data_IF_500129338374
#
_entry.id   IF_500129338374
#
_cell.length_a   1.000
_cell.length_b   1.000
_cell.length_c   1.000
_cell.angle_alpha   90.00
_cell.angle_beta   90.00
_cell.angle_gamma   90.00
#
_symmetry.space_group_name_H-M   'P 1'
#
loop_
_entity.id
_entity.type
_entity.pdbx_description
1 polymer ?
#
# COMPACT_ATOMS: atom_id res chain seq x y z
N UNK A 1 -5.16 -12.09 -3.77
CA UNK A 1 -4.17 -10.79 -4.16
C UNK A 1 -4.01 -10.65 -5.33
N UNK A 2 -4.78 -9.66 -6.02
CA UNK A 2 -5.43 -10.15 -7.33
C UNK A 2 -4.96 -8.97 -8.46
N UNK A 3 -3.95 -8.16 -8.04
CA UNK A 3 -3.31 -6.68 -8.78
C UNK A 3 -2.10 -7.55 -8.94
N UNK A 4 -1.54 -6.46 -10.67
CA UNK A 4 -0.12 -6.71 -11.14
C UNK A 4 0.53 -5.47 -10.45
N UNK A 5 1.75 -5.43 -10.50
CA UNK A 5 2.60 -4.47 -10.68
C UNK A 5 3.52 -4.40 -11.46
N UNK A 6 4.03 -3.60 -12.25
CA UNK A 6 4.95 -4.05 -13.41
C UNK A 6 5.54 -2.79 -14.08
N UNK A 7 6.59 -2.34 -14.18
CA UNK A 7 6.81 -0.98 -14.99
C UNK A 7 8.40 -1.40 -15.87
N UNK A 8 8.77 -0.78 -16.90
CA UNK A 8 10.16 -0.90 -17.78
C UNK A 8 10.16 0.52 -17.55
N UNK A 9 11.71 0.94 -17.83
CA UNK A 9 12.43 2.47 -18.06
C UNK A 9 12.03 3.25 -18.89
N UNK A 10 11.34 2.33 -20.37
CA UNK A 10 11.05 3.02 -21.54
C UNK A 10 9.63 2.93 -21.85
N UNK A 11 9.07 3.95 -21.89
CA UNK A 11 7.67 4.42 -22.05
C UNK A 11 7.35 3.51 -23.09
N UNK A 12 7.99 3.31 -24.48
CA UNK A 12 7.21 3.01 -25.65
C UNK A 12 7.35 1.07 -25.37
N UNK A 13 8.37 0.45 -24.79
CA UNK A 13 7.99 -0.83 -23.93
C UNK A 13 7.23 -1.15 -23.22
N UNK A 14 6.53 -0.12 -22.14
CA UNK A 14 5.78 -0.42 -21.37
C UNK A 14 4.41 -0.33 -22.40
N UNK A 15 4.09 0.31 -22.94
CA UNK A 15 2.99 0.46 -24.02
C UNK A 15 3.15 -0.99 -24.97
N UNK A 16 3.67 -1.65 -25.00
CA UNK A 16 3.59 -2.96 -26.03
C UNK A 16 3.59 -4.09 -24.71
N UNK A 17 3.95 -4.01 -23.67
CA UNK A 17 3.76 -4.79 -22.75
C UNK A 17 2.03 -4.81 -21.97
N UNK A 18 1.26 -3.92 -21.95
CA UNK A 18 -0.23 -4.02 -21.65
C UNK A 18 -0.79 -4.99 -22.94
N UNK A 19 -0.45 -4.55 -24.22
CA UNK A 19 -1.42 -5.99 -24.88
C UNK A 19 -0.59 -7.24 -24.65
N UNK A 20 0.39 -7.40 -24.38
CA UNK A 20 1.02 -8.88 -24.20
C UNK A 20 0.27 -9.65 -22.70
N UNK A 21 0.28 -8.69 -21.82
CA UNK A 21 -0.12 -8.98 -20.38
C UNK A 21 -2.25 -9.42 -20.63
N UNK A 22 -2.46 -8.94 -21.00
CA UNK A 22 -4.19 -8.71 -21.55
C UNK A 22 -3.98 -10.14 -22.12
N UNK A 23 -2.90 -10.63 -23.36
CA UNK A 23 -3.34 -11.78 -23.83
C UNK A 23 -2.90 -12.95 -23.42
N UNK A 24 -1.80 -12.86 -22.66
CA UNK A 24 -1.14 -13.63 -21.42
C UNK A 24 -2.67 -14.27 -20.13
N UNK A 25 -3.13 -13.29 -19.38
CA UNK A 25 -4.23 -13.07 -18.65
C UNK A 25 -5.21 -13.74 -19.34
N UNK A 26 -5.46 -13.11 -20.30
CA UNK A 26 -6.77 -14.01 -21.41
C UNK A 26 -6.83 -14.97 -21.93
N UNK A 27 -5.78 -15.82 -22.02
CA UNK A 27 -5.20 -17.43 -22.39
C UNK A 27 -5.58 -18.11 -20.88
N UNK A 28 -5.16 -17.68 -19.89
CA UNK A 28 -5.67 -18.02 -18.05
C UNK A 28 -7.23 -17.61 -18.02
N UNK A 29 -7.96 -17.11 -18.66
CA UNK A 29 -9.48 -16.80 -18.44
C UNK A 29 -9.37 -15.72 -17.19
N UNK A 30 -8.25 -14.67 -17.14
CA UNK A 30 -8.46 -13.52 -16.40
C UNK A 30 -8.34 -12.40 -17.10
N UNK A 31 -9.28 -11.62 -16.53
CA UNK A 31 -9.70 -9.97 -17.43
C UNK A 31 -8.87 -8.92 -16.61
N UNK A 32 -8.53 -8.38 -17.15
CA UNK A 32 -7.83 -6.78 -16.26
C UNK A 32 -8.74 -6.02 -16.03
N UNK A 33 -9.22 -5.74 -15.44
CA UNK A 33 -10.47 -4.34 -15.41
C UNK A 33 -10.20 -2.97 -14.42
N UNK A 34 -9.09 -2.62 -13.87
CA UNK A 34 -8.27 -1.45 -12.96
C UNK A 34 -6.62 -1.44 -13.59
N UNK A 35 -6.61 -0.35 -14.28
CA UNK A 35 -5.61 0.63 -14.56
C UNK A 35 -5.11 1.84 -13.78
N UNK A 36 -4.04 1.81 -13.72
CA UNK A 36 -3.32 2.83 -13.27
C UNK A 36 -1.81 2.94 -13.83
N UNK A 37 -1.37 4.54 -13.86
CA UNK A 37 -0.11 4.43 -14.09
C UNK A 37 0.28 5.82 -13.10
N UNK A 38 1.81 5.97 -13.38
CA UNK A 38 2.13 7.25 -13.07
C UNK A 38 2.85 8.27 -14.70
N UNK A 39 2.00 7.79 -15.57
CA UNK A 39 2.16 8.23 -16.99
C UNK A 39 1.02 8.23 -17.41
N UNK A 40 0.36 9.51 -18.24
CA UNK A 40 -0.76 9.51 -18.93
C UNK A 40 -1.19 8.77 -20.08
N UNK A 41 -0.11 9.04 -20.82
CA UNK A 41 -0.18 8.74 -22.14
C UNK A 41 -0.01 7.10 -22.45
N UNK A 42 0.16 6.40 -21.03
CA UNK A 42 0.19 4.90 -21.21
C UNK A 42 -1.49 4.52 -21.15
N UNK A 43 -2.07 5.28 -20.40
CA UNK A 43 -3.69 4.67 -19.75
C UNK A 43 -4.45 5.14 -21.20
N UNK A 44 -4.20 5.70 -22.50
CA UNK A 44 -4.87 6.34 -23.13
C UNK A 44 -4.63 5.25 -24.29
N UNK A 45 -3.95 4.24 -24.69
CA UNK A 45 -3.92 3.14 -25.45
C UNK A 45 -4.91 2.18 -25.14
N UNK A 46 -5.34 1.94 -23.79
CA UNK A 46 -5.95 1.65 -23.36
C UNK A 46 -8.20 1.56 -23.51
N UNK A 47 -8.16 3.07 -23.66
CA UNK A 47 -9.59 3.55 -24.05
C UNK A 47 -9.73 3.16 -25.15
N UNK A 48 -9.26 3.00 -26.26
CA UNK A 48 -9.02 3.10 -27.79
C UNK A 48 -9.49 1.26 -28.02
N UNK A 49 -9.19 0.72 -26.74
CA UNK A 49 -9.43 -0.55 -26.86
C UNK A 49 -11.17 -0.76 -27.00
N UNK A 50 -11.73 -1.01 -27.75
CA UNK A 50 -13.53 -1.01 -27.64
C UNK A 50 -14.29 -2.49 -26.81
N UNK A 51 -13.50 -3.25 -26.56
CA UNK A 51 -14.08 -4.60 -25.71
C UNK A 51 -14.09 -4.30 -24.45
N UNK A 52 -13.89 -3.49 -23.86
CA UNK A 52 -13.27 -3.48 -22.29
C UNK A 52 -13.43 -2.20 -21.64
N UNK A 53 -14.78 -1.90 -20.95
CA UNK A 53 -15.06 -0.85 -20.00
C UNK A 53 -13.92 -0.64 -18.85
N UNK A 54 -13.13 -0.23 -19.62
CA UNK A 54 -11.55 -0.32 -17.91
C UNK A 54 -12.43 0.59 -17.18
N UNK A 55 -11.94 0.37 -16.07
CA UNK A 55 -12.29 1.76 -14.94
C UNK A 55 -10.57 2.27 -14.58
N UNK A 56 -10.64 3.41 -15.36
CA UNK A 56 -9.26 3.75 -15.52
C UNK A 56 -8.71 5.26 -14.17
N UNK A 57 -8.58 5.02 -13.12
CA UNK A 57 -8.43 5.93 -12.00
C UNK A 57 -7.35 7.37 -12.65
N UNK A 58 -8.65 7.90 -13.32
CA UNK A 58 -7.56 9.13 -13.64
C UNK A 58 -7.51 10.18 -12.51
N UNK A 59 -8.72 10.04 -11.42
CA UNK A 59 -8.56 10.88 -10.24
C UNK A 59 -7.05 10.60 -9.70
N UNK A 60 -6.29 11.40 -9.92
CA UNK A 60 -4.80 10.97 -8.54
C UNK A 60 -4.82 10.91 -7.62
N UNK A 61 -5.73 10.26 -6.95
CA UNK A 61 -5.89 9.97 -5.68
C UNK A 61 -5.09 8.54 -5.00
N UNK A 62 -4.43 8.03 -4.09
CA UNK A 62 -4.10 7.31 -3.97
C UNK A 62 -4.68 5.98 -4.22
N UNK A 63 -3.91 4.74 -4.77
CA UNK A 63 -4.25 3.69 -4.81
C UNK A 63 -3.60 2.55 -4.24
N UNK A 64 -4.49 1.49 -3.14
CA UNK A 64 -4.07 0.71 -2.53
C UNK A 64 -3.66 -0.31 -3.50
N UNK A 65 -1.81 -0.93 -3.70
CA UNK A 65 -1.31 -1.79 -4.13
C UNK A 65 -0.24 -2.55 -3.45
N UNK A 66 -0.40 -3.83 -3.93
CA UNK A 66 0.58 -4.55 -2.77
C UNK A 66 0.46 -4.84 -1.34
N UNK A 67 -1.13 -4.20 -0.48
CA UNK A 67 -1.11 -4.14 0.82
C UNK A 67 -0.40 -1.99 1.14
N UNK A 68 0.13 -1.31 0.46
CA UNK A 68 0.77 -0.47 0.66
C UNK A 68 -0.04 0.42 -0.06
N UNK A 69 -0.21 1.68 -0.10
CA UNK A 69 -0.34 3.35 -0.99
C UNK A 69 0.34 3.83 -2.10
N UNK A 70 -0.33 3.51 -3.22
CA UNK A 70 1.02 4.22 -4.06
C UNK A 70 0.21 5.69 -4.55
N UNK A 71 1.05 6.37 -4.83
CA UNK A 71 0.31 8.01 -5.19
C UNK A 71 1.21 8.14 -6.69
N UNK A 72 -0.01 7.83 -7.90
CA UNK A 72 1.28 7.45 -9.32
C UNK A 72 1.63 9.16 -9.98
N UNK A 73 0.95 10.20 -9.80
CA UNK A 73 1.86 11.61 -10.17
C UNK A 73 3.48 11.59 -9.22
N UNK A 74 3.47 10.56 -8.34
CA UNK A 74 4.41 11.64 -7.52
C UNK A 74 5.36 10.58 -7.92
N UNK A 75 5.07 9.22 -8.18
CA UNK A 75 5.78 7.65 -7.97
C UNK A 75 6.10 7.16 -6.83
N UNK A 76 5.36 7.76 -5.76
CA UNK A 76 5.55 7.61 -4.60
C UNK A 76 4.47 6.33 -3.63
N UNK A 77 5.11 5.65 -2.68
CA UNK A 77 4.57 4.62 -1.60
C UNK A 77 4.05 6.34 -0.60
N UNK A 78 2.77 5.93 -0.14
CA UNK A 78 2.31 6.43 0.84
C UNK A 78 2.33 5.29 1.97
N UNK A 79 2.65 5.49 3.35
CA UNK A 79 2.10 4.97 4.40
C UNK A 79 1.63 6.29 5.30
N UNK A 80 0.56 5.04 5.87
CA UNK A 80 -1.02 6.63 6.31
C UNK A 80 -1.20 5.48 7.95
N UNK A 81 -0.36 6.25 9.06
CA UNK A 81 -0.35 5.78 10.80
C UNK A 81 -2.05 6.68 10.98
N UNK A 82 -2.93 6.47 11.43
CA UNK A 82 -3.94 7.12 11.92
C UNK A 82 -4.01 6.84 13.50
N UNK A 83 -3.53 7.65 14.29
CA UNK A 83 -4.14 6.93 15.44
C UNK A 83 -5.02 7.81 15.89
N UNK A 84 -6.30 7.24 16.51
CA UNK A 84 -7.24 7.97 16.49
C UNK A 84 -7.52 7.53 18.09
N UNK A 85 -6.87 7.46 19.33
CA UNK A 85 -7.32 7.05 20.61
C UNK A 85 -7.18 7.94 21.46
N UNK A 86 -8.41 8.06 22.11
CA UNK A 86 -8.16 9.13 23.90
C UNK A 86 -7.14 8.30 25.04
N UNK A 87 -7.05 7.58 24.64
CA UNK A 87 -6.30 6.68 25.99
C UNK A 87 -5.00 5.81 25.37
N UNK A 88 -3.40 5.86 25.74
CA UNK A 88 -2.53 4.91 25.57
C UNK A 88 -2.67 3.58 26.35
N UNK A 89 -3.12 2.75 25.85
CA UNK A 89 -2.58 1.44 26.33
C UNK A 89 -2.17 0.78 25.81
N UNK A 90 -1.39 -0.67 26.13
CA UNK A 90 -1.16 -1.91 25.44
C UNK A 90 -1.85 -2.23 24.42
N UNK A 91 -2.95 -2.59 24.61
CA UNK A 91 -4.02 -2.79 22.78
C UNK A 91 -4.11 -1.95 22.39
N UNK A 92 -4.09 -0.53 22.52
CA UNK A 92 -4.56 0.46 21.63
C UNK A 92 -3.24 0.95 20.92
N UNK A 93 -2.21 0.85 21.59
CA UNK A 93 -0.24 1.00 20.96
C UNK A 93 -0.62 -0.40 19.74
N UNK A 94 -0.61 -1.59 20.35
CA UNK A 94 -0.62 -2.85 19.70
C UNK A 94 -1.26 -2.38 18.29
N UNK A 95 -3.01 -2.10 18.20
CA UNK A 95 -3.63 -1.93 17.30
C UNK A 95 -3.02 -0.84 16.51
N UNK A 96 -2.51 0.03 16.78
CA UNK A 96 -2.06 0.69 15.93
C UNK A 96 -0.52 0.71 15.33
N UNK A 97 0.35 -0.23 15.84
CA UNK A 97 1.02 -0.57 15.34
C UNK A 97 0.93 -1.72 14.41
N UNK A 98 0.15 -2.22 14.76
CA UNK A 98 -0.30 -3.62 13.62
C UNK A 98 -1.16 -3.28 12.41
N UNK A 99 -1.08 -1.96 12.20
CA UNK A 99 -1.93 -1.19 10.97
C UNK A 99 -0.78 -0.76 10.20
N UNK A 100 0.19 -0.95 10.44
CA UNK A 100 2.06 -0.47 9.57
C UNK A 100 2.07 -1.55 9.17
N UNK A 101 1.32 -1.62 7.49
CA UNK A 101 2.26 -3.59 7.17
C UNK A 101 3.25 -2.51 5.79
N UNK A 102 3.96 -3.13 6.03
CA UNK A 102 5.45 -3.17 5.13
C UNK A 102 5.73 -4.75 4.70
N UNK A 103 5.13 -5.03 3.24
CA UNK A 103 5.12 -6.12 3.27
C UNK A 103 6.14 -6.35 1.94
N UNK A 104 6.69 -4.75 1.46
CA UNK A 104 8.00 -4.52 0.69
C UNK A 104 9.34 -4.42 1.94
N UNK A 105 9.20 -3.99 3.08
CA UNK A 105 10.49 -3.93 4.04
C UNK A 105 11.13 -2.08 3.59
N UNK A 106 10.21 -1.06 3.04
CA UNK A 106 10.60 -0.22 2.67
C UNK A 106 10.62 0.83 3.99
N UNK A 107 9.95 0.53 4.71
CA UNK A 107 9.81 1.33 6.21
C UNK A 107 10.32 -0.01 7.18
N UNK A 108 11.24 -0.61 6.92
CA UNK A 108 11.86 -1.75 7.94
C UNK A 108 12.13 -0.81 9.22
N UNK A 109 12.76 0.24 9.30
CA UNK A 109 13.52 0.86 10.67
C UNK A 109 12.33 1.15 11.45
N UNK A 110 11.08 2.08 10.90
CA UNK A 110 10.58 2.36 11.55
C UNK A 110 9.36 1.14 12.31
N UNK A 111 9.08 -0.16 11.58
CA UNK A 111 8.47 -1.46 11.69
C UNK A 111 9.54 -1.86 12.92
N UNK A 112 10.51 -1.79 12.74
CA UNK A 112 11.59 -2.41 13.56
C UNK A 112 11.53 -1.91 15.18
N UNK A 113 11.58 -0.42 15.07
CA UNK A 113 11.54 0.68 16.24
C UNK A 113 10.01 0.47 17.00
N UNK A 114 8.77 0.54 16.42
CA UNK A 114 7.57 0.37 16.53
C UNK A 114 7.96 -1.50 17.17
N UNK A 115 8.30 -2.21 16.78
CA UNK A 115 8.05 -3.49 17.30
C UNK A 115 9.61 -4.11 18.66
N UNK A 116 9.94 -3.06 18.51
CA UNK A 116 10.65 -3.09 19.82
C UNK A 116 10.03 -2.19 21.19
N UNK A 117 9.53 -0.81 20.59
CA UNK A 117 8.42 -0.54 21.42
C UNK A 117 7.90 -0.94 21.99
N UNK A 118 6.71 -1.83 21.22
CA UNK A 118 5.95 -3.15 21.93
C UNK A 118 6.50 -4.07 22.89
N UNK A 119 7.70 -4.73 22.35
CA UNK A 119 8.63 -5.60 23.20
C UNK A 119 9.04 -4.75 24.80
N UNK A 120 8.71 -3.71 25.07
CA UNK A 120 9.32 -2.75 26.17
C UNK A 120 8.17 -3.01 26.48
N UNK A 121 6.92 -2.21 26.19
CA UNK A 121 5.48 -2.78 26.86
C UNK A 121 5.18 -4.23 27.38
N UNK A 122 5.74 -5.13 27.33
CA UNK A 122 5.62 -6.32 27.24
C UNK A 122 6.80 -6.79 28.61
N UNK A 123 7.61 -6.28 28.83
CA UNK A 123 8.56 -6.35 29.62
C UNK A 123 7.79 -5.33 30.89
N UNK A 124 6.92 -4.12 30.90
CA UNK A 124 6.58 -3.83 32.26
C UNK A 124 5.27 -4.29 32.63
N UNK A 125 5.34 -5.72 32.28
CA UNK A 125 3.60 -6.49 33.07
C UNK A 125 2.66 -6.28 32.79
N UNK A 126 2.25 -4.49 32.11
CA UNK A 126 1.31 -3.79 32.07
C UNK A 126 -0.02 -4.83 31.66
N UNK A 127 -1.10 -4.51 32.23
CA UNK A 127 -2.56 -5.02 31.72
C UNK A 127 -2.45 -4.67 29.97
N UNK A 128 -3.80 -5.35 29.45
CA UNK A 128 -4.10 -4.60 28.17
C UNK A 128 -4.78 -3.78 27.95
N UNK A 129 -5.23 -3.17 29.01
CA UNK A 129 -6.24 -2.36 29.18
C UNK A 129 -5.66 -0.78 30.04
N UNK A 130 -4.69 -1.41 30.36
CA UNK A 130 -4.14 -1.01 31.26
C UNK A 130 -3.59 0.67 31.01
N UNK A 131 -3.67 1.89 31.34
CA UNK A 131 -2.37 3.05 31.09
C UNK A 131 -1.36 3.05 30.88
N UNK A 132 -0.29 3.24 30.00
CA UNK A 132 1.16 3.89 30.57
C UNK A 132 1.22 4.57 31.27
N UNK A 133 2.39 4.15 31.82
CA UNK A 133 3.50 4.96 32.97
C UNK A 133 3.87 6.16 32.34
N UNK A 134 3.73 7.60 33.20
CA UNK A 134 4.08 9.00 32.79
C UNK A 134 5.83 8.65 31.54
N UNK A 135 6.77 7.80 32.31
CA UNK A 135 7.77 7.71 31.60
C UNK A 135 7.82 7.48 30.57
N UNK A 136 6.74 6.44 29.85
CA UNK A 136 7.16 5.61 28.85
C UNK A 136 5.55 6.44 27.69
N UNK A 137 4.85 7.05 28.49
CA UNK A 137 3.78 8.16 27.39
C UNK A 137 4.69 9.42 26.44
N UNK A 138 5.49 9.77 26.94
CA UNK A 138 6.39 10.51 26.45
C UNK A 138 7.02 10.74 25.76
N UNK A 139 7.70 9.50 25.28
CA UNK A 139 8.97 8.67 24.63
C UNK A 139 8.28 8.80 22.36
#
# INVERSE_FOLDING_TARGET
MDGILTGLNVIEKTKELQPQLLQLLGRGGMTLHKWCSNIESILSNIQNSSNYQFNILREMKPVKTLGVLWKPNNDCFLFKVISQQNSYTKKNILSDISRICDPLGIIGLVVSKAKIFIQRLWLLKLGWEESLPEDVSRA
#
